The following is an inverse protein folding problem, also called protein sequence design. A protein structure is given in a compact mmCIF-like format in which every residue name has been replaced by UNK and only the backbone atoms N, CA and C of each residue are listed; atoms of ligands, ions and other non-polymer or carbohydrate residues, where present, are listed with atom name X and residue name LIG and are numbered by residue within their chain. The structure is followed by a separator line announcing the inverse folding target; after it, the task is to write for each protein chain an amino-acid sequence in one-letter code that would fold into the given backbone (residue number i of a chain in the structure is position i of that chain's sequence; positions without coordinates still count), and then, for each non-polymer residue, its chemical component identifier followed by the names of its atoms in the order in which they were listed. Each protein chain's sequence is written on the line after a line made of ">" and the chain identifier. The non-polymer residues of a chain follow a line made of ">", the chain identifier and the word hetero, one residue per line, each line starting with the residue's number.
data_IF_384102221558
#
_entry.id   IF_384102221558
#
_cell.length_a   1.000
_cell.length_b   1.000
_cell.length_c   1.000
_cell.angle_alpha   90.00
_cell.angle_beta   90.00
_cell.angle_gamma   90.00
#
_symmetry.space_group_name_H-M   'P 1'
#
loop_
_entity.id
_entity.type
_entity.pdbx_description
1 polymer ?
#
# COMPACT_ATOMS: atom_id res chain seq x y z
N UNK A 1 -18.45 15.40 -7.41
CA UNK A 1 -18.55 14.85 -6.00
C UNK A 1 -17.62 13.37 -6.90
N UNK A 2 -16.70 13.56 -5.92
CA UNK A 2 -15.59 12.06 -6.60
C UNK A 2 -16.20 11.33 -5.91
N UNK A 3 -16.75 10.25 -6.64
CA UNK A 3 -17.50 8.88 -6.59
C UNK A 3 -15.90 7.97 -6.06
N UNK A 4 -16.06 7.65 -4.55
CA UNK A 4 -15.76 6.24 -4.29
C UNK A 4 -14.80 5.63 -5.13
N UNK A 5 -13.75 5.87 -5.32
CA UNK A 5 -12.87 4.71 -6.16
C UNK A 5 -12.14 3.73 -4.89
N UNK A 6 -13.15 3.86 -3.67
CA UNK A 6 -12.92 3.03 -2.29
C UNK A 6 -13.72 1.88 -1.88
N UNK A 7 -14.93 2.11 -2.81
CA UNK A 7 -15.89 0.62 -2.19
C UNK A 7 -15.87 -0.81 -3.39
N UNK A 8 -16.18 0.10 -4.44
CA UNK A 8 -16.04 -1.39 -5.19
C UNK A 8 -15.10 -1.40 -6.28
N UNK A 9 -13.98 -0.85 -6.47
CA UNK A 9 -12.59 -0.81 -6.21
C UNK A 9 -12.00 -2.24 -5.75
N UNK A 10 -12.23 -1.76 -4.47
CA UNK A 10 -11.60 -2.48 -3.53
C UNK A 10 -12.46 -4.00 -3.20
N UNK A 11 -13.51 -3.90 -3.60
CA UNK A 11 -14.50 -5.36 -4.04
C UNK A 11 -14.32 -6.19 -5.19
N UNK A 12 -13.64 -5.86 -6.34
CA UNK A 12 -13.77 -5.83 -7.65
C UNK A 12 -11.64 -6.76 -7.50
N UNK A 13 -11.20 -5.67 -6.59
CA UNK A 13 -9.77 -6.45 -6.46
C UNK A 13 -9.49 -7.73 -5.63
N UNK A 14 -10.39 -7.44 -4.34
CA UNK A 14 -10.61 -8.54 -3.64
C UNK A 14 -10.59 -9.85 -4.31
N UNK A 15 -11.13 -9.62 -6.09
CA UNK A 15 -11.61 -11.26 -6.41
C UNK A 15 -10.55 -11.74 -6.70
N UNK A 16 -8.76 -10.90 -6.78
CA UNK A 16 -7.83 -11.36 -7.49
C UNK A 16 -6.41 -11.85 -6.55
N UNK A 17 -7.33 -12.38 -5.44
CA UNK A 17 -5.70 -12.68 -4.46
C UNK A 17 -4.54 -13.37 -5.53
N UNK A 18 -3.76 -12.61 -4.39
CA UNK A 18 -1.81 -12.96 -4.68
C UNK A 18 -1.54 -13.12 -3.47
N UNK A 19 -1.81 -13.00 -2.86
CA UNK A 19 -1.89 -14.23 -1.41
C UNK A 19 -2.46 -13.39 0.29
N UNK A 20 -2.05 -14.53 1.01
CA UNK A 20 -2.38 -14.21 2.11
C UNK A 20 -1.20 -14.71 3.41
N UNK A 21 -0.76 -13.79 3.94
CA UNK A 21 0.32 -14.41 4.85
C UNK A 21 0.10 -13.32 6.35
N UNK A 22 0.87 -13.97 7.59
CA UNK A 22 1.09 -13.37 8.88
C UNK A 22 2.52 -13.27 8.49
N UNK A 23 3.51 -13.78 8.15
CA UNK A 23 4.93 -13.98 8.02
C UNK A 23 5.33 -12.69 7.59
N UNK A 24 6.34 -12.31 8.39
CA UNK A 24 6.70 -10.86 8.17
C UNK A 24 7.97 -11.10 6.43
N UNK A 25 8.64 -12.16 6.33
CA UNK A 25 9.95 -12.17 5.45
C UNK A 25 8.86 -12.75 4.34
N UNK A 26 8.18 -13.70 4.24
CA UNK A 26 7.19 -13.85 3.66
C UNK A 26 6.39 -13.00 2.29
N UNK A 27 5.94 -11.86 3.46
CA UNK A 27 5.19 -10.83 2.86
C UNK A 27 6.44 -9.81 2.53
N UNK A 28 7.48 -9.36 2.88
CA UNK A 28 8.44 -8.56 2.42
C UNK A 28 8.98 -9.23 0.92
N UNK A 29 9.21 -9.96 0.60
CA UNK A 29 9.86 -10.95 -0.48
C UNK A 29 8.69 -10.89 -1.53
N UNK A 30 7.52 -11.00 -1.68
CA UNK A 30 5.82 -11.11 -2.51
C UNK A 30 5.89 -9.32 -2.76
N UNK A 31 5.42 -8.64 -1.55
CA UNK A 31 5.36 -7.35 -2.18
C UNK A 31 6.49 -6.60 -2.77
N UNK A 32 7.54 -6.98 -2.23
CA UNK A 32 8.77 -6.63 -2.77
C UNK A 32 8.88 -6.68 -4.31
N UNK A 33 8.63 -8.57 -4.56
CA UNK A 33 8.86 -8.87 -6.21
C UNK A 33 7.63 -8.44 -6.95
N UNK A 34 6.41 -7.60 -6.11
CA UNK A 34 4.93 -7.08 -6.98
C UNK A 34 5.05 -5.69 -7.27
N UNK A 35 6.01 -5.37 -6.29
CA UNK A 35 6.48 -3.33 -6.80
C UNK A 35 7.49 -2.81 -6.97
N UNK A 36 8.12 -3.01 -5.58
CA UNK A 36 9.58 -2.96 -5.32
C UNK A 36 10.26 -3.29 -4.26
N UNK A 37 11.17 -3.73 -3.98
CA UNK A 37 12.24 -3.84 -2.65
C UNK A 37 11.96 -2.82 -1.90
N UNK A 38 11.40 -3.21 -0.65
CA UNK A 38 11.22 -2.97 0.72
C UNK A 38 11.04 -3.15 1.59
N UNK A 39 11.74 -2.44 2.97
CA UNK A 39 12.16 -3.04 4.48
C UNK A 39 10.66 -2.77 4.45
N UNK A 40 9.90 -4.03 5.31
CA UNK A 40 8.62 -4.32 6.03
C UNK A 40 8.73 -4.33 7.61
N UNK A 41 8.55 -3.20 8.75
CA UNK A 41 8.89 -3.22 10.00
C UNK A 41 7.40 -2.74 10.63
N UNK A 42 6.78 -4.29 10.83
CA UNK A 42 5.29 -4.21 12.20
C UNK A 42 5.58 -3.24 12.98
N UNK A 43 4.80 -2.00 13.49
CA UNK A 43 4.88 -1.47 14.25
C UNK A 43 3.38 -0.95 15.58
N UNK A 44 2.73 -2.58 14.85
CA UNK A 44 1.68 -3.02 15.63
C UNK A 44 1.60 -4.36 16.04
N UNK A 45 0.69 -5.34 16.52
CA UNK A 45 0.73 -6.75 17.65
C UNK A 45 0.48 -7.77 16.38
N UNK A 46 0.35 -7.46 15.50
CA UNK A 46 -0.22 -8.63 14.74
C UNK A 46 -0.36 -8.21 13.20
N UNK A 47 0.34 -8.73 12.47
CA UNK A 47 -0.14 -8.96 11.16
C UNK A 47 -0.60 -9.87 10.50
N UNK A 48 -1.56 -8.93 9.57
CA UNK A 48 -2.46 -9.83 8.82
C UNK A 48 -2.37 -9.35 7.10
N UNK A 49 -1.38 -9.63 6.59
CA UNK A 49 -1.19 -9.36 5.32
C UNK A 49 -2.47 -10.44 3.86
N UNK A 50 -2.56 -9.25 3.55
CA UNK A 50 -3.79 -9.46 1.95
C UNK A 50 -3.19 -8.67 0.71
N UNK A 51 -2.83 -9.06 -0.05
CA UNK A 51 -2.19 -8.55 -1.25
C UNK A 51 -3.03 -9.31 -2.79
N UNK A 52 -3.34 -8.40 -2.99
CA UNK A 52 -4.72 -8.82 -4.64
C UNK A 52 -3.77 -7.87 -5.44
N UNK A 53 -3.92 -8.26 -6.81
CA UNK A 53 -3.73 -7.18 -7.88
C UNK A 53 -4.21 -7.67 -9.34
N UNK A 54 -3.98 -7.16 -10.01
CA UNK A 54 -4.41 -7.22 -11.76
C UNK A 54 -3.10 -6.38 -12.22
N UNK A 55 -2.55 -7.10 -13.60
CA UNK A 55 -1.45 -6.36 -14.31
C UNK A 55 -2.71 -6.31 -15.68
N UNK A 56 -2.56 -5.12 -16.37
CA UNK A 56 -2.93 -4.64 -17.66
C UNK A 56 -2.15 -3.95 -18.48
N UNK A 57 -0.81 -5.20 -19.02
CA UNK A 57 -0.01 -4.38 -19.93
C UNK A 57 1.24 -3.77 -18.85
N UNK A 58 1.02 -2.34 -19.17
CA UNK A 58 2.15 -1.64 -18.79
C UNK A 58 1.61 -1.24 -17.17
N UNK A 59 0.31 -1.13 -16.69
CA UNK A 59 -0.65 -0.98 -15.97
C UNK A 59 -0.58 -1.84 -14.63
N UNK A 60 0.43 -2.11 -13.86
CA UNK A 60 -0.61 -2.75 -12.54
C UNK A 60 -1.72 -2.38 -11.82
N UNK A 61 -2.43 -2.80 -10.89
CA UNK A 61 -3.13 -2.23 -10.43
C UNK A 61 -3.38 -3.37 -9.15
N UNK A 62 -3.07 -3.08 -7.82
CA UNK A 62 -3.07 -3.88 -6.32
C UNK A 62 -3.56 -3.10 -5.40
N UNK A 63 -4.19 -4.07 -4.71
CA UNK A 63 -4.44 -3.36 -3.28
C UNK A 63 -3.78 -4.65 -2.22
N UNK A 64 -3.35 -3.65 -0.78
CA UNK A 64 -2.37 -4.10 -0.14
C UNK A 64 -3.66 -3.82 1.23
N UNK A 65 -3.36 -4.58 2.26
CA UNK A 65 -4.16 -4.54 3.57
C UNK A 65 -2.80 -5.06 4.17
N UNK A 66 -2.24 -4.48 5.32
CA UNK A 66 -1.42 -4.67 6.48
C UNK A 66 -2.02 -5.54 7.68
N UNK A 67 -3.35 -5.46 7.86
CA UNK A 67 -4.17 -5.63 8.88
C UNK A 67 -3.81 -4.55 10.33
N UNK A 68 -2.62 -4.11 10.77
CA UNK A 68 -2.44 -2.98 11.42
C UNK A 68 -1.41 -2.64 11.13
N UNK A 69 -0.99 -1.44 11.82
CA UNK A 69 0.24 -0.31 11.40
C UNK A 69 1.57 -1.28 11.21
N UNK A 70 2.30 -0.61 10.24
CA UNK A 70 3.21 -0.75 9.47
C UNK A 70 4.10 0.14 9.00
N UNK A 71 6.00 0.25 9.33
CA UNK A 71 6.68 1.07 8.08
C UNK A 71 7.17 0.60 7.01
N UNK A 72 7.59 1.38 6.07
CA UNK A 72 7.92 0.72 4.91
C UNK A 72 9.05 1.45 4.52
N UNK A 73 9.99 1.05 4.25
CA UNK A 73 11.27 1.92 3.67
C UNK A 73 11.28 1.32 2.10
N UNK A 74 11.39 1.52 1.01
CA UNK A 74 11.60 1.79 -0.09
C UNK A 74 12.84 2.08 -0.69
N UNK A 75 13.37 0.76 -1.16
CA UNK A 75 14.59 1.58 -2.41
C UNK A 75 13.91 2.68 -3.65
N UNK A 76 14.94 3.52 -4.22
CA UNK A 76 14.62 3.62 -5.38
C UNK A 76 14.35 2.71 -6.39
N UNK A 77 13.48 2.82 -7.10
CA UNK A 77 13.52 2.17 -8.55
C UNK A 77 12.99 3.52 -9.66
N UNK A 78 13.60 3.18 -10.88
CA UNK A 78 13.80 3.62 -11.99
C UNK A 78 12.90 4.01 -13.11
N UNK A 79 11.40 2.95 -12.86
CA UNK A 79 11.03 3.08 -14.29
C UNK A 79 9.05 2.80 -14.10
N UNK A 80 8.81 3.33 -13.35
CA UNK A 80 7.25 3.66 -13.35
C UNK A 80 6.67 4.79 -12.04
N UNK A 81 5.73 5.19 -12.30
CA UNK A 81 5.45 6.67 -11.30
C UNK A 81 4.24 5.25 -10.70
N UNK A 82 4.16 5.75 -9.87
CA UNK A 82 3.05 4.93 -8.43
C UNK A 82 2.40 5.96 -8.13
N UNK A 83 1.14 5.83 -7.81
CA UNK A 83 -0.28 6.17 -7.90
C UNK A 83 -0.94 5.86 -6.71
N UNK A 84 -0.85 6.30 -5.65
CA UNK A 84 -1.59 5.56 -4.12
C UNK A 84 -2.24 6.37 -3.67
N UNK A 85 -3.42 5.59 -3.10
CA UNK A 85 -4.78 6.30 -2.39
C UNK A 85 -4.73 5.45 -1.03
N UNK A 86 -5.11 5.62 0.05
CA UNK A 86 -5.85 5.22 1.09
C UNK A 86 -7.30 4.66 1.38
N UNK A 87 -7.47 3.18 0.92
CA UNK A 87 -9.16 3.16 0.97
C UNK A 87 -9.75 3.12 2.35
N UNK A 88 -8.64 2.41 3.75
CA UNK A 88 -9.26 3.00 4.67
C UNK A 88 -7.64 3.36 5.66
N UNK A 89 -7.91 4.07 7.21
CA UNK A 89 -7.10 3.97 7.60
C UNK A 89 -6.10 5.16 6.79
N UNK A 90 -4.75 5.77 7.27
CA UNK A 90 -4.10 6.50 6.64
C UNK A 90 -2.48 6.32 6.33
N UNK A 91 -1.94 6.77 5.64
CA UNK A 91 -0.60 6.68 5.15
C UNK A 91 0.54 8.44 5.30
N UNK A 92 1.33 7.80 6.00
CA UNK A 92 2.65 9.29 6.28
C UNK A 92 3.53 8.46 5.07
N UNK A 93 3.84 9.47 4.43
CA UNK A 93 4.89 9.73 3.58
C UNK A 93 6.18 10.45 3.60
N UNK A 94 7.05 10.49 3.93
CA UNK A 94 7.94 10.96 3.99
C UNK A 94 9.32 10.85 2.79
N UNK A 95 9.57 11.72 2.65
CA UNK A 95 10.34 11.74 1.05
C UNK A 95 11.34 12.88 1.59
N UNK A 96 12.56 13.05 0.62
CA UNK A 96 13.77 14.35 0.69
C UNK A 96 12.78 15.82 0.86
N UNK A 97 11.86 15.70 -0.01
CA UNK A 97 11.25 16.86 0.23
C UNK A 97 10.21 16.94 0.91
N UNK A 98 9.63 15.70 1.71
CA UNK A 98 8.61 16.76 2.86
C UNK A 98 7.97 15.17 3.37
N UNK A 99 6.88 15.74 4.09
CA UNK A 99 6.03 15.03 5.03
C UNK A 99 4.62 14.99 4.17
N UNK A 100 4.41 14.42 3.65
CA UNK A 100 2.67 14.36 3.27
C UNK A 100 1.81 12.96 3.82
N UNK A 101 0.14 13.43 4.20
CA UNK A 101 -0.32 12.27 4.83
C UNK A 101 -1.79 11.80 3.53
N UNK A 102 -1.64 10.59 3.55
CA UNK A 102 -3.00 10.14 2.28
C UNK A 102 -3.61 9.22 3.37
N UNK A 103 -5.23 10.00 2.78
CA UNK A 103 -6.38 9.34 3.95
C UNK A 103 -7.33 9.39 2.62
N UNK A 104 -8.41 8.56 3.28
CA UNK A 104 -9.86 8.07 1.68
C UNK A 104 -10.06 9.34 1.49
N UNK A 105 -9.99 9.48 0.21
CA UNK A 105 -10.37 10.55 -0.77
C UNK A 105 -9.38 11.25 -1.22
N UNK A 106 -7.61 11.49 -0.56
CA UNK A 106 -6.62 11.42 -1.44
C UNK A 106 -5.83 10.63 -1.80
N UNK A 107 -5.48 11.13 -3.02
CA UNK A 107 -4.51 10.27 -4.13
C UNK A 107 -3.14 10.89 -3.84
N UNK A 108 -2.03 10.32 -4.20
CA UNK A 108 -0.45 10.62 -3.87
C UNK A 108 0.20 10.26 -5.50
N UNK A 109 0.57 11.16 -5.88
CA UNK A 109 1.54 10.83 -7.07
C UNK A 109 3.04 10.79 -7.04
N UNK A 110 3.68 9.40 -6.90
CA UNK A 110 5.06 9.23 -6.76
C UNK A 110 5.90 8.95 -7.86
N UNK A 111 6.83 10.06 -8.13
CA UNK A 111 7.91 9.86 -9.34
C UNK A 111 8.90 9.45 -8.37
N UNK A 112 9.15 8.15 -8.19
CA UNK A 112 10.05 7.46 -6.93
C UNK A 112 11.57 7.54 -6.92
N UNK A 113 12.02 8.45 -6.64
CA UNK A 113 13.29 9.43 -5.88
C UNK A 113 13.34 9.28 -4.48
N UNK A 114 13.98 8.02 -4.02
CA UNK A 114 13.71 8.05 -2.73
C UNK A 114 12.67 8.28 -1.44
N UNK A 115 11.87 7.32 -1.13
CA UNK A 115 11.01 7.55 -0.21
C UNK A 115 11.13 6.36 1.03
N UNK A 116 10.01 6.99 1.88
CA UNK A 116 10.04 6.13 2.84
C UNK A 116 8.57 6.18 3.51
N UNK A 117 7.89 5.09 3.56
CA UNK A 117 6.43 5.16 3.66
C UNK A 117 6.12 4.34 4.68
N UNK A 118 5.22 5.16 5.80
CA UNK A 118 4.95 4.98 7.23
C UNK A 118 3.15 4.70 6.72
N UNK A 119 2.87 3.43 7.36
CA UNK A 119 1.42 3.16 7.17
C UNK A 119 0.67 2.93 8.79
N UNK A 120 -0.09 3.45 8.95
CA UNK A 120 -1.30 3.78 10.15
C UNK A 120 -2.40 3.21 9.88
N UNK A 121 -2.16 1.98 9.80
CA UNK A 121 -3.94 1.35 9.90
C UNK A 121 -4.41 1.45 11.64
N UNK A 122 -5.03 1.98 12.23
CA UNK A 122 -6.02 2.10 12.76
C UNK A 122 -7.58 1.45 12.20
N UNK A 123 -8.11 0.48 12.85
CA UNK A 123 -9.49 0.18 12.63
C UNK A 123 -10.15 0.99 13.40
N UNK A 124 -10.31 1.76 12.21
CA UNK A 124 -11.48 2.71 12.57
C UNK A 124 -12.65 1.58 12.43
N UNK A 125 -13.83 1.69 13.57
CA UNK A 125 -15.16 0.78 13.35
C UNK A 125 -15.96 0.73 12.21
N UNK A 126 -15.73 -0.51 11.54
CA UNK A 126 -16.53 -0.99 10.64
C UNK A 126 -17.83 -0.70 10.67
N UNK A 127 -18.24 0.29 10.30
CA UNK A 127 -20.02 0.92 10.29
C UNK A 127 -20.42 0.44 8.83
#
# INVERSE_FOLDING_TARGET
>A
MPHALTGETGALLRQHALFTSQDIEEIRARVGAALNEHCLQPSGSSLAARFYGIEANALSVCLLEYGDAVTVETQPAQDFLLVQTALSGRVGITCREGHWTVRPGCTAWFCRRMCHFGWIGRRGPLR
#
